data_IF_002768255107
#
_entry.id   IF_002768255107
#
_cell.length_a   1.000
_cell.length_b   1.000
_cell.length_c   1.000
_cell.angle_alpha   90.00
_cell.angle_beta   90.00
_cell.angle_gamma   90.00
#
_symmetry.space_group_name_H-M   'P 1'
#
loop_
_entity.id
_entity.type
_entity.pdbx_description
1 polymer ?
#
# COMPACT_ATOMS: atom_id res chain seq x y z
N UNK A 1 -23.81 36.66 13.07
CA UNK A 1 -23.40 36.17 11.72
C UNK A 1 -22.39 34.81 11.71
N UNK A 2 -21.91 34.92 12.77
CA UNK A 2 -20.90 33.31 13.09
C UNK A 2 -21.31 32.19 13.15
N UNK A 3 -22.55 32.08 13.63
CA UNK A 3 -23.35 30.73 13.90
C UNK A 3 -23.49 30.26 12.45
N UNK A 4 -23.82 30.86 11.80
CA UNK A 4 -24.15 30.89 10.38
C UNK A 4 -22.99 30.47 9.25
N UNK A 5 -22.04 30.48 9.51
CA UNK A 5 -20.59 30.25 9.18
C UNK A 5 -20.59 28.99 9.41
N UNK A 6 -20.68 28.77 10.36
CA UNK A 6 -19.54 27.47 11.38
C UNK A 6 -20.84 26.16 10.49
N UNK A 7 -22.23 27.01 10.77
CA UNK A 7 -22.96 25.96 9.97
C UNK A 7 -22.52 25.34 8.92
N UNK A 8 -22.51 26.30 8.06
CA UNK A 8 -21.93 26.17 6.69
C UNK A 8 -20.93 24.97 6.69
N UNK A 9 -19.77 25.24 7.42
CA UNK A 9 -18.09 24.94 7.55
C UNK A 9 -18.73 23.17 8.14
N UNK A 10 -19.66 23.10 9.16
CA UNK A 10 -20.30 21.59 9.81
C UNK A 10 -21.18 21.05 8.84
N UNK A 11 -21.68 21.34 7.65
CA UNK A 11 -22.80 20.66 6.77
C UNK A 11 -21.96 20.38 5.24
N UNK A 12 -20.61 21.11 5.01
CA UNK A 12 -19.16 20.72 3.83
C UNK A 12 -18.68 19.52 4.57
N UNK A 13 -18.19 19.70 5.73
CA UNK A 13 -17.37 18.41 6.14
C UNK A 13 -17.58 17.78 6.31
N UNK A 14 -18.90 17.65 6.69
CA UNK A 14 -19.97 16.52 7.15
C UNK A 14 -20.51 15.94 5.62
N UNK A 15 -20.69 16.50 4.45
CA UNK A 15 -20.63 15.62 3.17
C UNK A 15 -19.38 15.22 2.59
N UNK A 16 -18.44 15.79 3.23
CA UNK A 16 -16.77 15.58 2.83
C UNK A 16 -16.53 14.27 3.55
N UNK A 17 -16.56 14.18 4.46
CA UNK A 17 -16.03 13.34 5.52
C UNK A 17 -17.05 11.92 4.90
N UNK A 18 -18.24 12.14 4.70
CA UNK A 18 -19.84 10.92 4.13
C UNK A 18 -19.01 10.38 2.83
N UNK A 19 -18.44 11.60 2.26
CA UNK A 19 -18.10 10.72 0.83
C UNK A 19 -16.60 10.18 0.66
N UNK A 20 -15.77 10.83 1.11
CA UNK A 20 -14.25 9.96 1.54
C UNK A 20 -14.64 8.59 1.72
N UNK A 21 -15.05 8.32 2.91
CA UNK A 21 -15.94 6.67 3.65
C UNK A 21 -16.45 5.98 2.78
N UNK A 22 -17.23 6.61 1.88
CA UNK A 22 -17.98 5.86 0.95
C UNK A 22 -16.89 5.42 -0.07
N UNK A 23 -16.32 6.23 -0.53
CA UNK A 23 -15.20 5.75 -1.60
C UNK A 23 -14.41 4.30 -0.51
N UNK A 24 -14.06 4.86 0.50
CA UNK A 24 -13.27 3.69 0.51
C UNK A 24 -14.31 2.58 1.12
N UNK A 25 -15.45 2.62 1.68
CA UNK A 25 -16.54 1.46 2.15
C UNK A 25 -16.56 0.27 0.63
N UNK A 26 -16.70 1.36 -0.60
CA UNK A 26 -16.84 0.52 -1.80
C UNK A 26 -15.83 -0.11 -2.32
N UNK A 27 -14.30 0.14 -1.57
CA UNK A 27 -13.20 -0.84 -1.87
C UNK A 27 -13.39 -1.73 -0.77
N UNK A 28 -13.44 -2.07 0.13
CA UNK A 28 -13.36 -2.97 1.33
C UNK A 28 -14.51 -3.55 0.56
N UNK A 29 -15.31 -3.13 0.04
CA UNK A 29 -16.90 -4.48 -0.22
C UNK A 29 -16.24 -4.73 -2.18
N UNK A 30 -15.61 -4.07 -2.76
CA UNK A 30 -15.30 -5.06 -4.08
C UNK A 30 -14.22 -5.12 -4.19
N UNK A 31 -13.38 -4.61 -3.80
CA UNK A 31 -11.82 -4.60 -4.12
C UNK A 31 -11.10 -5.80 -3.04
N UNK A 32 -11.18 -5.35 -1.80
CA UNK A 32 -11.09 -6.29 -0.73
C UNK A 32 -11.85 -7.60 -0.51
N UNK A 33 -13.13 -7.37 -0.85
CA UNK A 33 -14.02 -8.50 -0.51
C UNK A 33 -14.43 -8.98 1.22
N UNK A 34 -14.20 -7.55 1.61
CA UNK A 34 -13.93 -7.89 3.26
C UNK A 34 -15.11 -7.41 4.05
N UNK A 35 -16.13 -8.28 4.17
CA UNK A 35 -17.45 -7.97 4.95
C UNK A 35 -17.23 -7.18 6.33
N UNK A 36 -16.22 -7.40 6.76
CA UNK A 36 -16.13 -7.12 8.27
C UNK A 36 -15.57 -5.28 8.30
N UNK A 37 -14.96 -4.69 7.54
CA UNK A 37 -14.29 -3.61 6.96
C UNK A 37 -15.44 -2.49 6.31
N UNK A 38 -16.26 -3.45 5.60
CA UNK A 38 -17.21 -2.59 4.87
C UNK A 38 -18.25 -2.55 5.85
N UNK A 39 -18.57 -3.37 6.70
CA UNK A 39 -19.76 -2.90 8.00
C UNK A 39 -18.65 -1.79 8.79
N UNK A 40 -17.56 -1.99 9.12
CA UNK A 40 -17.09 -0.75 10.04
C UNK A 40 -17.24 0.47 9.50
N UNK A 41 -16.83 0.44 7.98
CA UNK A 41 -17.17 1.72 7.23
C UNK A 41 -18.40 2.19 6.91
N UNK A 42 -19.45 1.58 7.00
CA UNK A 42 -20.36 2.14 6.91
C UNK A 42 -21.22 2.04 7.98
N UNK A 43 -20.70 1.93 9.03
CA UNK A 43 -20.92 2.24 10.40
C UNK A 43 -20.37 3.55 11.01
N UNK A 44 -19.53 3.75 10.57
CA UNK A 44 -18.75 4.96 10.78
C UNK A 44 -19.43 6.24 9.78
N UNK A 45 -19.66 5.73 8.48
CA UNK A 45 -20.54 6.72 7.55
C UNK A 45 -21.79 7.10 8.02
N UNK A 46 -22.45 5.90 8.95
CA UNK A 46 -23.69 6.30 9.71
C UNK A 46 -23.72 7.15 10.55
N UNK A 47 -22.74 6.78 11.35
CA UNK A 47 -22.89 7.62 12.37
C UNK A 47 -22.19 9.65 11.69
N UNK A 48 -21.52 9.66 11.14
CA UNK A 48 -21.45 10.92 10.21
C UNK A 48 -22.87 11.14 9.82
N UNK A 49 -23.76 10.65 9.51
CA UNK A 49 -25.00 10.62 8.82
C UNK A 49 -25.73 11.98 10.14
N UNK A 50 -25.94 10.98 11.33
CA UNK A 50 -26.58 11.26 12.54
C UNK A 50 -26.26 12.72 13.17
N UNK A 51 -25.04 12.63 13.00
CA UNK A 51 -24.47 14.44 13.52
C UNK A 51 -24.81 15.41 12.33
N UNK A 52 -25.41 14.90 11.08
CA UNK A 52 -25.65 16.18 10.10
C UNK A 52 -27.37 16.68 10.38
N UNK A 53 -27.38 17.30 11.07
CA UNK A 53 -28.87 18.36 11.54
C UNK A 53 -29.45 19.07 11.00
N UNK A 54 -30.45 19.38 10.46
CA UNK A 54 -31.42 19.97 9.77
C UNK A 54 -30.48 21.24 9.63
N UNK A 55 -30.50 21.73 10.52
CA UNK A 55 -30.27 23.78 10.75
C UNK A 55 -28.37 23.46 10.15
N UNK A 56 -27.65 22.61 9.92
CA UNK A 56 -26.09 22.42 9.14
C UNK A 56 -27.06 22.42 7.80
N UNK A 57 -27.61 21.78 7.17
CA UNK A 57 -28.59 21.77 5.51
C UNK A 57 -29.11 22.99 5.35
N UNK A 58 -29.53 23.63 5.98
CA UNK A 58 -30.56 24.82 5.86
C UNK A 58 -30.03 26.09 6.09
N UNK A 59 -28.25 25.25 6.37
CA UNK A 59 -27.38 26.80 6.20
C UNK A 59 -26.66 26.62 5.07
N UNK A 60 -26.85 25.68 4.29
CA UNK A 60 -25.99 25.71 2.81
C UNK A 60 -26.53 26.38 1.87
N UNK A 61 -25.21 27.18 1.11
CA UNK A 61 -25.32 28.46 -0.10
C UNK A 61 -24.66 27.46 -0.67
N UNK A 62 -24.55 26.87 -2.15
CA UNK A 62 -23.35 25.92 -2.88
C UNK A 62 -23.58 27.18 -4.15
N UNK A 63 -24.56 28.26 -4.28
CA UNK A 63 -24.63 29.20 -5.78
C UNK A 63 -23.80 30.18 -5.21
N UNK A 64 -23.80 30.92 -4.29
CA UNK A 64 -22.69 32.00 -3.56
C UNK A 64 -21.69 31.21 -2.95
N UNK A 65 -20.98 30.30 -3.33
CA UNK A 65 -19.65 29.75 -2.78
C UNK A 65 -18.81 29.75 -3.31
N UNK A 66 -17.54 31.03 -2.82
CA UNK A 66 -16.55 31.68 -3.57
C UNK A 66 -15.32 30.24 -3.56
N UNK A 67 -15.49 29.27 -3.40
CA UNK A 67 -14.55 28.24 -3.97
C UNK A 67 -15.17 27.17 -4.61
N UNK A 68 -16.51 27.92 -5.42
CA UNK A 68 -17.17 26.43 -6.22
C UNK A 68 -16.29 27.11 -7.72
N UNK A 69 -15.94 25.55 -8.09
CA UNK A 69 -14.90 25.64 -9.25
C UNK A 69 -13.54 25.81 -9.21
N UNK A 70 -13.33 25.69 -7.84
CA UNK A 70 -11.68 25.78 -7.58
C UNK A 70 -11.58 24.04 -7.02
N UNK A 71 -10.46 23.83 -8.14
CA UNK A 71 -9.81 22.30 -8.20
C UNK A 71 -8.44 22.25 -8.46
N UNK A 72 -7.69 21.80 -7.97
CA UNK A 72 -6.17 21.57 -7.76
C UNK A 72 -6.31 20.68 -9.60
N UNK A 73 -4.87 21.25 -10.32
CA UNK A 73 -4.31 20.26 -11.47
C UNK A 73 -3.97 19.19 -11.51
N UNK A 74 -3.75 18.28 -10.10
CA UNK A 74 -3.43 16.97 -9.54
C UNK A 74 -4.39 16.15 -9.35
N UNK A 75 -6.02 16.92 -9.48
CA UNK A 75 -7.24 16.19 -9.15
C UNK A 75 -8.04 15.07 -10.24
N UNK A 76 -7.45 15.79 -11.35
CA UNK A 76 -7.36 14.94 -12.87
C UNK A 76 -7.67 13.89 -13.14
N UNK A 77 -6.35 12.88 -12.72
CA UNK A 77 -6.02 11.70 -12.72
C UNK A 77 -5.36 10.97 -12.20
N UNK A 78 -5.65 9.62 -11.51
CA UNK A 78 -5.10 8.74 -10.34
C UNK A 78 -4.59 7.84 -10.66
N UNK A 79 -2.86 7.70 -10.65
CA UNK A 79 -2.34 6.74 -10.97
C UNK A 79 -2.89 5.35 -10.87
N UNK A 80 -3.54 4.61 -9.91
CA UNK A 80 -3.46 3.51 -9.48
C UNK A 80 -5.05 3.53 -8.20
N UNK A 81 -5.22 2.53 -7.53
CA UNK A 81 -6.43 2.44 -6.55
C UNK A 81 -5.30 3.06 -5.64
N UNK A 82 -4.40 2.93 -5.61
CA UNK A 82 -3.51 3.42 -3.46
C UNK A 82 -3.78 4.46 -4.09
N UNK A 83 -3.65 5.68 -4.87
CA UNK A 83 -3.75 6.94 -4.99
C UNK A 83 -5.43 7.41 -5.17
N UNK A 84 -6.37 6.51 -4.88
CA UNK A 84 -7.72 6.98 -4.50
C UNK A 84 -7.75 6.74 -2.98
N UNK A 85 -7.50 5.83 -2.74
CA UNK A 85 -7.78 5.15 -1.49
C UNK A 85 -6.62 6.20 -0.70
N UNK A 86 -5.65 6.68 -0.75
CA UNK A 86 -4.79 7.68 0.04
C UNK A 86 -5.46 8.92 0.26
N UNK A 87 -5.93 9.71 -1.09
CA UNK A 87 -6.32 10.93 -1.16
C UNK A 87 -7.46 10.53 -0.44
N UNK A 88 -8.82 9.52 -0.43
CA UNK A 88 -9.65 9.71 0.11
C UNK A 88 -9.31 9.23 2.00
N UNK A 89 -8.91 8.90 2.37
CA UNK A 89 -8.52 8.54 3.78
C UNK A 89 -8.10 10.20 4.08
N UNK A 90 -7.02 10.94 3.17
CA UNK A 90 -6.32 12.37 3.90
C UNK A 90 -7.93 13.32 3.85
N UNK A 91 -8.75 13.18 2.71
CA UNK A 91 -9.95 13.81 2.95
C UNK A 91 -10.97 13.74 3.88
N UNK A 92 -10.85 12.41 4.68
CA UNK A 92 -11.63 11.71 5.61
C UNK A 92 -11.32 12.19 7.13
N UNK A 93 -9.71 12.09 7.15
CA UNK A 93 -8.86 12.85 8.55
C UNK A 93 -8.81 14.67 8.31
N UNK A 94 -8.68 15.04 7.13
CA UNK A 94 -9.04 16.67 7.13
C UNK A 94 -10.71 16.81 7.37
N UNK A 95 -11.63 16.60 7.14
CA UNK A 95 -12.72 16.67 7.12
C UNK A 95 -12.95 16.66 8.80
N UNK A 96 -12.82 15.39 9.07
CA UNK A 96 -12.84 15.08 10.66
C UNK A 96 -12.46 15.94 11.18
N UNK A 97 -11.04 16.87 10.75
CA UNK A 97 -10.41 17.26 11.84
C UNK A 97 -11.36 18.99 12.16
N UNK A 98 -11.47 19.41 10.84
CA UNK A 98 -12.59 20.43 11.03
C UNK A 98 -13.69 20.56 11.92
N UNK A 99 -14.25 18.91 11.39
CA UNK A 99 -15.86 18.78 12.51
C UNK A 99 -15.21 18.31 13.85
N UNK A 100 -14.05 18.36 14.37
CA UNK A 100 -13.81 18.32 16.13
C UNK A 100 -13.36 19.05 16.24
N UNK A 101 -12.71 20.61 15.50
CA UNK A 101 -12.85 21.92 16.25
C UNK A 101 -13.51 22.95 16.30
N UNK A 102 -14.98 22.87 14.93
CA UNK A 102 -15.63 23.68 14.84
C UNK A 102 -17.20 22.90 15.43
N UNK A 103 -16.97 21.78 15.59
CA UNK A 103 -18.06 20.72 16.49
C UNK A 103 -17.66 21.51 18.11
N UNK A 104 -16.96 21.29 18.36
CA UNK A 104 -16.55 22.07 20.15
C UNK A 104 -16.99 23.53 20.09
N UNK A 105 -17.56 24.13 19.30
CA UNK A 105 -18.04 25.73 18.93
C UNK A 105 -19.39 25.72 19.52
N UNK A 106 -19.99 24.42 19.12
CA UNK A 106 -21.63 24.21 18.15
C UNK A 106 -22.19 23.63 19.41
N UNK A 107 -20.93 22.18 19.88
CA UNK A 107 -21.87 21.11 20.54
C UNK A 107 -20.38 20.47 20.66
N UNK A 108 -19.77 20.69 22.11
CA UNK A 108 -19.12 19.19 22.67
C UNK A 108 -18.83 18.26 22.23
N UNK A 109 -20.33 17.64 22.23
CA UNK A 109 -20.24 16.30 22.13
C UNK A 109 -20.26 15.78 21.16
N UNK A 110 -20.22 16.71 19.69
CA UNK A 110 -20.12 16.20 18.57
C UNK A 110 -18.17 16.03 18.12
N UNK A 111 -18.08 17.08 18.61
CA UNK A 111 -16.40 17.52 18.93
C UNK A 111 -15.88 16.32 19.27
N UNK A 112 -16.16 15.68 20.42
CA UNK A 112 -16.14 14.48 21.00
C UNK A 112 -16.25 13.38 20.14
N UNK A 113 -17.24 13.13 19.62
CA UNK A 113 -17.38 12.05 18.66
C UNK A 113 -16.57 11.71 17.27
N UNK A 114 -16.05 12.78 17.00
CA UNK A 114 -15.11 13.42 15.60
C UNK A 114 -13.92 12.91 16.14
N UNK A 115 -13.31 13.13 17.36
CA UNK A 115 -12.00 12.94 17.70
C UNK A 115 -12.46 11.32 17.85
N UNK A 116 -13.48 10.49 18.31
CA UNK A 116 -12.96 9.17 18.33
C UNK A 116 -13.11 8.84 17.22
N UNK A 117 -13.98 9.21 15.78
CA UNK A 117 -14.62 8.71 14.33
C UNK A 117 -12.75 8.98 13.99
N UNK A 118 -11.96 10.26 14.39
CA UNK A 118 -10.56 10.49 13.77
C UNK A 118 -9.56 8.69 14.49
N UNK A 119 -9.70 8.37 15.36
CA UNK A 119 -9.16 7.33 16.22
C UNK A 119 -9.26 6.29 15.49
N UNK A 120 -10.72 5.78 14.85
CA UNK A 120 -11.13 5.07 14.37
C UNK A 120 -10.84 4.98 12.67
N UNK A 121 -10.63 6.06 12.38
CA UNK A 121 -10.34 6.71 10.82
C UNK A 121 -8.64 5.76 10.65
N UNK A 122 -7.47 6.33 12.13
CA UNK A 122 -6.31 5.68 12.14
C UNK A 122 -6.25 4.66 11.81
N UNK A 123 -6.96 3.69 12.66
CA UNK A 123 -6.75 2.12 12.83
C UNK A 123 -7.49 1.67 11.99
N UNK A 124 -8.32 1.54 11.02
CA UNK A 124 -9.27 1.58 9.26
C UNK A 124 -7.54 1.69 8.18
N UNK A 125 -6.95 3.05 8.57
CA UNK A 125 -6.06 3.30 7.13
C UNK A 125 -4.54 2.57 7.92
N UNK A 126 -4.04 2.31 9.00
CA UNK A 126 -3.52 0.77 9.67
C UNK A 126 -3.91 -0.54 9.21
N UNK A 127 -4.96 -0.71 8.87
CA UNK A 127 -5.00 -2.17 8.72
C UNK A 127 -5.24 -2.23 7.03
N UNK A 128 -5.95 -1.17 6.14
CA UNK A 128 -5.98 -1.31 4.67
C UNK A 128 -4.55 -1.66 4.14
N UNK A 129 -3.37 -0.15 4.83
CA UNK A 129 -2.27 -0.59 4.66
C UNK A 129 -1.60 -2.25 4.97
N UNK A 130 -1.87 -2.76 5.54
CA UNK A 130 -1.39 -4.08 5.89
C UNK A 130 -2.43 -4.49 4.99
N UNK A 131 -3.31 -4.88 4.41
CA UNK A 131 -4.33 -5.78 3.44
C UNK A 131 -3.42 -5.60 2.14
N UNK A 132 -2.85 -4.25 2.00
CA UNK A 132 -1.74 -3.96 0.39
C UNK A 132 -0.64 -4.84 0.76
N UNK A 133 -0.49 -4.61 2.00
CA UNK A 133 1.33 -5.55 2.35
C UNK A 133 0.85 -6.94 2.23
N UNK A 134 0.08 -7.26 2.71
CA UNK A 134 -0.41 -9.12 3.05
C UNK A 134 -0.81 -9.36 1.29
N UNK A 135 -1.60 -8.89 0.37
CA UNK A 135 -1.67 -9.09 -0.84
C UNK A 135 -0.62 -8.99 -1.77
N UNK A 136 0.52 -8.58 -1.94
CA UNK A 136 1.71 -8.68 -2.35
C UNK A 136 2.65 -9.88 -1.80
N UNK A 137 2.83 -10.14 -0.89
CA UNK A 137 3.25 -11.02 -0.61
C UNK A 137 2.36 -12.53 -0.49
N UNK A 138 1.04 -12.63 -0.50
CA UNK A 138 0.55 -13.65 -0.79
C UNK A 138 0.95 -13.78 -2.27
N UNK A 139 0.05 -12.88 -3.20
CA UNK A 139 0.45 -12.86 -4.82
C UNK A 139 2.11 -13.45 -5.19
N UNK A 140 3.01 -13.08 -4.60
CA UNK A 140 4.35 -13.66 -4.67
C UNK A 140 4.72 -15.08 -4.31
N UNK A 141 4.02 -15.58 -3.34
CA UNK A 141 3.64 -16.79 -2.60
C UNK A 141 2.86 -17.80 -3.96
N UNK A 142 2.02 -17.68 -4.52
CA UNK A 142 1.07 -18.11 -5.03
C UNK A 142 2.03 -18.39 -6.44
N UNK A 143 2.31 -17.18 -6.72
CA UNK A 143 3.30 -17.30 -8.16
C UNK A 143 4.60 -18.25 -7.56
N UNK A 144 5.66 -18.12 -6.39
CA UNK A 144 5.96 -19.52 -6.08
C UNK A 144 5.66 -20.69 -5.97
N UNK A 145 4.88 -21.19 -5.50
CA UNK A 145 3.78 -22.03 -5.28
C UNK A 145 3.63 -22.63 -7.00
N UNK A 146 2.95 -22.22 -8.11
CA UNK A 146 3.06 -22.42 -9.18
C UNK A 146 4.32 -22.64 -9.95
N UNK A 147 5.19 -21.51 -9.85
CA UNK A 147 6.31 -21.82 -10.51
C UNK A 147 6.82 -23.12 -10.83
N UNK A 148 7.57 -23.93 -11.88
CA UNK A 148 7.65 -25.37 -12.17
C UNK A 148 9.16 -24.84 -12.82
N UNK A 149 9.73 -24.36 -12.69
CA UNK A 149 11.11 -24.03 -13.23
C UNK A 149 11.73 -22.38 -12.80
N UNK A 150 13.10 -22.94 -11.84
CA UNK A 150 13.60 -21.85 -10.83
C UNK A 150 15.36 -21.53 -11.97
N UNK A 151 15.49 -20.37 -12.75
CA UNK A 151 16.50 -20.48 -13.15
C UNK A 151 17.52 -19.86 -12.23
N UNK A 152 18.43 -20.00 -12.26
CA UNK A 152 19.89 -19.32 -11.73
C UNK A 152 20.74 -18.82 -12.23
N UNK A 153 21.12 -17.95 -12.15
CA UNK A 153 22.11 -17.18 -13.03
C UNK A 153 23.31 -17.45 -12.88
N UNK A 154 24.29 -17.64 -14.35
CA UNK A 154 25.91 -17.53 -14.10
C UNK A 154 26.54 -16.38 -14.61
N UNK A 155 27.94 -15.25 -14.89
CA UNK A 155 28.33 -15.19 -14.91
C UNK A 155 28.45 -15.18 -16.77
N UNK A 156 27.54 -14.49 -17.77
CA UNK A 156 28.07 -14.55 -19.14
C UNK A 156 27.29 -13.02 -19.83
N UNK A 157 27.99 -13.33 -21.35
CA UNK A 157 27.54 -12.03 -21.94
C UNK A 157 26.47 -11.88 -22.19
N UNK A 158 25.93 -11.01 -21.99
CA UNK A 158 24.44 -10.44 -22.74
C UNK A 158 23.93 -11.45 -21.87
N UNK A 159 23.59 -11.68 -20.56
CA UNK A 159 22.69 -12.39 -19.55
C UNK A 159 21.68 -11.48 -19.59
N UNK A 160 21.15 -10.40 -19.56
CA UNK A 160 19.90 -9.95 -19.56
C UNK A 160 19.12 -10.47 -21.09
N UNK A 161 19.75 -11.00 -22.68
CA UNK A 161 18.95 -11.56 -23.44
C UNK A 161 18.62 -12.63 -23.29
N UNK A 162 19.84 -13.56 -22.37
CA UNK A 162 19.66 -14.66 -22.27
C UNK A 162 18.63 -15.41 -21.20
N UNK A 163 18.07 -14.62 -20.35
CA UNK A 163 17.64 -14.29 -19.18
C UNK A 163 16.08 -14.13 -19.79
N UNK A 164 16.01 -13.35 -20.69
CA UNK A 164 14.72 -13.20 -21.73
C UNK A 164 14.31 -14.36 -22.31
N UNK A 165 15.29 -14.81 -23.38
CA UNK A 165 15.29 -15.96 -23.62
C UNK A 165 14.26 -17.46 -22.89
N UNK A 166 14.70 -16.65 -21.49
CA UNK A 166 14.68 -18.50 -20.56
C UNK A 166 13.29 -18.06 -20.47
N UNK A 167 12.71 -16.46 -20.35
CA UNK A 167 10.89 -16.12 -19.48
C UNK A 167 10.37 -16.60 -21.16
N UNK A 168 10.87 -16.41 -22.22
CA UNK A 168 10.50 -16.48 -23.15
C UNK A 168 9.79 -18.36 -23.24
N UNK A 169 10.47 -19.08 -22.85
CA UNK A 169 10.80 -20.61 -22.17
C UNK A 169 10.12 -20.69 -21.79
N UNK A 170 9.38 -19.75 -20.45
CA UNK A 170 8.34 -20.52 -19.61
C UNK A 170 9.15 -20.10 -18.06
N UNK A 171 10.43 -19.94 -18.11
CA UNK A 171 10.95 -19.58 -16.74
C UNK A 171 10.23 -18.63 -15.74
N UNK A 172 9.84 -18.58 -14.60
CA UNK A 172 8.66 -18.23 -13.92
C UNK A 172 9.65 -17.59 -12.80
N UNK A 173 10.73 -17.59 -12.60
CA UNK A 173 11.51 -17.42 -11.19
C UNK A 173 12.84 -17.38 -11.67
N UNK A 174 13.41 -16.05 -11.55
CA UNK A 174 14.95 -16.00 -12.20
C UNK A 174 15.57 -15.65 -10.54
N UNK A 175 16.99 -16.25 -10.08
CA UNK A 175 17.78 -15.81 -9.08
C UNK A 175 18.78 -15.07 -10.05
N UNK A 176 19.07 -13.56 -9.70
CA UNK A 176 20.26 -13.19 -10.04
C UNK A 176 21.70 -13.62 -9.17
N UNK A 177 22.73 -14.25 -9.52
CA UNK A 177 23.96 -14.89 -8.70
C UNK A 177 25.15 -14.19 -9.21
N UNK A 178 25.58 -13.27 -8.89
CA UNK A 178 26.81 -12.74 -8.72
C UNK A 178 27.76 -12.90 -8.07
N UNK A 179 28.94 -13.43 -7.33
CA UNK A 179 29.52 -12.88 -6.33
C UNK A 179 30.96 -12.20 -6.55
N UNK A 180 31.25 -11.66 -7.76
CA UNK A 180 32.42 -10.76 -7.98
C UNK A 180 31.82 -9.49 -9.15
N UNK A 181 32.71 -8.43 -9.00
CA UNK A 181 32.72 -7.81 -9.70
C UNK A 181 32.07 -6.03 -9.32
N UNK A 182 32.12 -5.23 -9.81
CA UNK A 182 31.71 -3.41 -8.50
C UNK A 182 30.55 -3.37 -8.93
N UNK A 183 30.08 -2.74 -7.63
CA UNK A 183 28.62 -2.94 -7.24
C UNK A 183 27.83 -1.68 -7.76
N UNK A 184 28.36 -1.17 -8.48
CA UNK A 184 27.30 -0.01 -9.30
C UNK A 184 27.23 -0.81 -10.97
N UNK A 185 28.08 -1.86 -11.00
CA UNK A 185 27.87 -2.76 -12.80
C UNK A 185 26.87 -3.40 -12.08
N UNK A 186 26.90 -4.49 -10.81
CA UNK A 186 25.87 -5.43 -10.42
C UNK A 186 24.12 -4.72 -10.35
N UNK A 187 24.32 -3.53 -9.32
CA UNK A 187 23.05 -2.76 -9.54
C UNK A 187 22.04 -2.53 -10.53
N UNK A 188 23.45 -1.85 -11.70
CA UNK A 188 22.91 -2.19 -12.76
C UNK A 188 22.25 -3.11 -13.63
N UNK A 189 22.93 -4.10 -14.12
CA UNK A 189 22.74 -5.59 -14.23
C UNK A 189 21.33 -5.91 -13.79
N UNK A 190 21.32 -6.19 -12.46
CA UNK A 190 20.09 -6.18 -11.66
C UNK A 190 18.68 -5.64 -11.59
N UNK A 191 18.76 -4.49 -12.39
CA UNK A 191 18.03 -3.44 -12.44
C UNK A 191 17.17 -3.90 -13.98
N UNK A 192 18.05 -4.24 -14.84
CA UNK A 192 17.48 -4.68 -16.13
C UNK A 192 16.80 -6.48 -15.71
N UNK A 193 17.40 -6.90 -15.00
CA UNK A 193 17.09 -8.18 -15.21
C UNK A 193 15.84 -8.40 -14.29
N UNK A 194 15.71 -7.14 -13.35
CA UNK A 194 14.26 -7.28 -12.60
C UNK A 194 12.99 -6.87 -13.66
N UNK A 195 13.48 -5.88 -14.13
CA UNK A 195 12.68 -4.93 -14.70
C UNK A 195 12.03 -6.14 -16.40
N UNK A 196 12.86 -7.02 -16.86
CA UNK A 196 12.64 -7.93 -17.90
C UNK A 196 11.51 -9.19 -16.92
N UNK A 197 11.94 -9.47 -15.96
CA UNK A 197 11.68 -10.63 -15.35
C UNK A 197 10.29 -10.23 -15.45
N UNK A 198 9.78 -9.17 -14.80
CA UNK A 198 8.26 -8.22 -14.32
C UNK A 198 7.52 -7.98 -15.73
N UNK A 199 8.58 -7.75 -16.28
CA UNK A 199 7.48 -7.55 -18.02
C UNK A 199 6.92 -9.39 -18.61
N UNK A 200 7.27 -10.32 -17.93
CA UNK A 200 7.21 -11.79 -18.21
C UNK A 200 5.66 -12.15 -16.59
N UNK A 201 5.74 -11.43 -16.00
CA UNK A 201 5.13 -11.92 -15.06
C UNK A 201 6.08 -12.84 -13.96
N UNK A 202 7.62 -12.88 -14.67
CA UNK A 202 7.94 -13.56 -13.58
C UNK A 202 8.86 -13.27 -11.90
N UNK A 203 9.12 -13.61 -10.88
CA UNK A 203 9.71 -13.62 -9.86
C UNK A 203 11.11 -13.21 -10.40
N UNK A 204 11.64 -12.31 -9.30
CA UNK A 204 13.03 -11.93 -9.22
C UNK A 204 13.35 -12.11 -8.37
N UNK A 205 14.70 -12.63 -8.11
CA UNK A 205 15.18 -12.95 -6.34
C UNK A 205 17.02 -12.57 -6.79
N UNK A 206 17.52 -12.12 -5.68
CA UNK A 206 18.47 -11.91 -5.53
C UNK A 206 19.34 -12.52 -4.70
N UNK A 207 20.81 -12.74 -4.84
CA UNK A 207 21.33 -13.66 -4.02
C UNK A 207 22.63 -12.69 -2.80
N UNK A 208 22.38 -13.22 -1.61
CA UNK A 208 23.45 -12.61 -0.71
C UNK A 208 22.96 -11.18 -0.10
N UNK A 209 22.52 -10.02 -1.44
CA UNK A 209 23.15 -8.64 -1.46
C UNK A 209 21.63 -8.14 -0.73
N UNK A 210 20.75 -7.92 0.57
CA UNK A 210 19.85 -7.40 0.50
C UNK A 210 19.74 -5.86 0.22
N UNK A 211 20.90 -5.15 0.25
CA UNK A 211 20.64 -3.72 -0.19
C UNK A 211 20.17 -3.57 -1.80
N UNK A 212 20.96 -4.79 -2.71
CA UNK A 212 20.54 -4.49 -3.98
C UNK A 212 19.28 -5.02 -4.29
N UNK A 213 18.46 -6.06 -3.45
CA UNK A 213 17.17 -6.60 -3.39
C UNK A 213 16.20 -5.24 -3.13
N UNK A 214 16.50 -4.52 -2.44
CA UNK A 214 15.75 -3.32 -1.71
C UNK A 214 15.55 -2.22 -2.96
N UNK A 215 17.13 -1.59 -3.26
CA UNK A 215 17.23 -0.76 -4.33
C UNK A 215 16.65 -1.52 -5.87
N UNK A 216 16.29 -2.36 -5.92
CA UNK A 216 15.80 -2.58 -8.00
C UNK A 216 14.04 -2.95 -7.27
N UNK A 217 13.91 -3.24 -6.40
CA UNK A 217 12.50 -3.82 -6.11
C UNK A 217 12.51 -4.90 -6.83
N UNK A 218 13.42 -5.99 -6.00
CA UNK A 218 13.34 -7.37 -6.28
C UNK A 218 12.23 -7.93 -5.11
N UNK A 219 11.47 -9.21 -5.92
CA UNK A 219 10.29 -9.59 -4.92
C UNK A 219 11.13 -10.41 -4.13
N UNK A 220 12.36 -11.08 -3.65
CA UNK A 220 12.99 -11.90 -2.90
C UNK A 220 14.52 -11.45 -2.67
N UNK A 221 15.06 -12.21 -1.84
CA UNK A 221 16.32 -12.64 -1.48
C UNK A 221 16.44 -13.90 -1.21
N UNK A 222 17.35 -14.51 -1.63
CA UNK A 222 18.42 -15.87 -1.38
C UNK A 222 19.52 -15.67 -0.85
N UNK A 223 19.60 -16.75 0.13
CA UNK A 223 20.79 -16.87 1.29
C UNK A 223 21.17 -18.46 1.70
N UNK A 224 22.71 -18.38 1.11
CA UNK A 224 23.26 -19.51 1.93
C UNK A 224 23.15 -19.74 3.10
N UNK A 225 24.18 -20.52 3.65
CA UNK A 225 24.13 -21.26 5.21
C UNK A 225 25.70 -19.98 5.89
N UNK A 226 26.50 -19.44 5.07
CA UNK A 226 27.01 -18.49 5.50
C UNK A 226 26.68 -17.11 5.67
N UNK A 227 25.55 -16.93 5.07
CA UNK A 227 25.36 -15.64 4.58
C UNK A 227 24.69 -14.98 5.41
N UNK A 228 23.68 -13.55 5.86
CA UNK A 228 23.42 -12.96 6.43
C UNK A 228 22.09 -14.33 7.08
N UNK A 229 21.70 -14.44 8.02
CA UNK A 229 20.58 -15.13 8.81
C UNK A 229 19.55 -14.47 8.44
N UNK A 230 18.60 -15.55 7.93
CA UNK A 230 17.06 -15.18 8.13
C UNK A 230 16.36 -14.20 8.45
N UNK A 231 16.40 -14.00 10.25
CA UNK A 231 15.81 -13.25 10.84
C UNK A 231 16.60 -11.75 10.91
N UNK A 232 18.23 -11.68 10.03
CA UNK A 232 18.54 -10.28 10.26
C UNK A 232 18.14 -9.92 8.66
N UNK A 233 18.40 -10.42 7.44
CA UNK A 233 17.45 -10.45 6.41
C UNK A 233 16.25 -9.74 6.55
N UNK A 234 15.27 -10.07 7.34
CA UNK A 234 13.81 -10.09 7.80
C UNK A 234 14.06 -8.49 8.52
N UNK A 235 14.87 -8.17 9.71
CA UNK A 235 14.90 -7.20 10.41
C UNK A 235 15.69 -5.63 9.15
N UNK A 236 16.55 -6.30 8.37
CA UNK A 236 16.76 -5.03 7.21
C UNK A 236 15.91 -4.85 6.34
N UNK A 237 14.63 -6.00 5.53
CA UNK A 237 13.87 -5.69 4.71
C UNK A 237 12.72 -4.73 5.51
N UNK A 238 12.74 -5.39 6.99
CA UNK A 238 11.51 -4.32 7.77
C UNK A 238 12.10 -2.68 7.50
N UNK A 239 13.45 -2.50 7.87
CA UNK A 239 13.39 -1.16 8.04
C UNK A 239 14.01 -0.35 7.37
N UNK A 240 14.50 -0.91 6.02
CA UNK A 240 14.64 -0.59 4.26
C UNK A 240 14.15 -0.50 3.51
N UNK A 241 12.87 -1.84 3.22
CA UNK A 241 12.72 -1.92 2.36
C UNK A 241 10.70 -2.38 2.32
N UNK A 242 10.36 -1.44 3.77
CA UNK A 242 8.67 -1.98 3.39
C UNK A 242 8.30 -2.97 4.83
N UNK A 243 7.43 -3.56 4.49
CA UNK A 243 7.31 -5.16 5.50
C UNK A 243 7.62 -6.21 4.86
N UNK A 244 8.24 -6.62 5.18
CA UNK A 244 9.42 -7.79 5.16
C UNK A 244 8.48 -9.06 4.73
N UNK A 245 7.11 -9.40 5.46
CA UNK A 245 6.34 -10.38 5.16
C UNK A 245 6.15 -10.22 3.75
N UNK A 246 6.36 -9.12 2.79
CA UNK A 246 5.94 -8.71 0.85
C UNK A 246 7.07 -9.70 0.28
N UNK A 247 8.15 -9.93 0.97
CA UNK A 247 9.51 -10.43 0.65
C UNK A 247 9.28 -12.35 0.48
N UNK A 248 9.92 -12.90 -0.55
CA UNK A 248 9.81 -14.10 -0.39
C UNK A 248 11.92 -13.82 -0.02
N UNK A 249 11.72 -14.91 0.97
CA UNK A 249 13.24 -14.99 1.69
C UNK A 249 13.62 -16.77 1.53
N UNK A 250 14.40 -17.15 0.50
CA UNK A 250 14.98 -18.48 -0.05
C UNK A 250 16.18 -18.72 1.14
N UNK A 251 16.31 -20.19 1.85
CA UNK A 251 17.47 -20.41 2.10
C UNK A 251 18.16 -21.89 1.52
N UNK A 252 19.61 -22.08 1.19
CA UNK A 252 19.80 -23.00 0.57
C UNK A 252 20.23 -23.86 2.23
N UNK A 253 19.81 -25.39 2.11
CA UNK A 253 19.39 -26.62 2.57
C UNK A 253 20.56 -27.57 2.16
N UNK A 254 21.21 -27.91 2.94
CA UNK A 254 21.93 -29.10 2.44
C UNK A 254 22.11 -30.77 3.23
N UNK A 255 21.41 -30.39 4.15
CA UNK A 255 21.54 -31.57 4.85
C UNK A 255 20.28 -31.37 5.97
N UNK A 256 19.68 -32.34 6.51
CA UNK A 256 18.24 -32.34 7.07
C UNK A 256 17.89 -31.38 8.45
N UNK A 257 19.57 -31.44 9.01
CA UNK A 257 19.31 -30.56 10.03
C UNK A 257 18.89 -29.12 9.52
N UNK A 258 19.52 -28.94 8.89
CA UNK A 258 18.95 -27.10 8.28
C UNK A 258 17.50 -27.29 7.96
N UNK A 259 17.49 -28.08 7.26
CA UNK A 259 15.45 -27.89 6.48
C UNK A 259 14.27 -27.85 8.12
N UNK A 260 14.92 -28.22 9.20
CA UNK A 260 14.33 -28.45 10.31
C UNK A 260 13.39 -27.16 10.82
N UNK A 261 13.87 -26.19 10.53
CA UNK A 261 13.52 -24.41 10.79
C UNK A 261 12.38 -23.79 10.22
#
# INVERSE_FOLDING_TARGET
>A
MSQQIIYRILDANLDRAREAIRTIEEWCRFGLEDLELCDRCKQMRQKLAQWHREEFRRARNTPDDPATGLSHVNEVSRADVQSVLRANMGRLQEALRVLEEYGKVVDPSLGAAMKQLRYQVYTLESQLLRYEVTNLGQMRRQKLQAANLYLVTMPVDNIVSVVESALQGGVQIVQYRQKEGEDGTRLKLAQQLCDVCHQYDALFLVNDRVDIAIAVGADGIHVGQTDLPVASVRQILSANGGDASQYIIGQSTTNPQELAI
#
